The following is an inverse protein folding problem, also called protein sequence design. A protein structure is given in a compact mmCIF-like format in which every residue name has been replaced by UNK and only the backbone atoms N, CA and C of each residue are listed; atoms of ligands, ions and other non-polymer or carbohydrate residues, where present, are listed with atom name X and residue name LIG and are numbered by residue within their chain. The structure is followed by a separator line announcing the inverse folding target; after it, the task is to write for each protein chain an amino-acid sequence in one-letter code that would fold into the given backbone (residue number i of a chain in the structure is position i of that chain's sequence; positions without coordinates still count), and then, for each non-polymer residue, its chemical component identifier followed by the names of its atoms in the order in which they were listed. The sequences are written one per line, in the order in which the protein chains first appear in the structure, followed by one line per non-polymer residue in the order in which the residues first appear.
data_IF_588939101411
#
_entry.id   IF_588939101411
#
_cell.length_a   1.000
_cell.length_b   1.000
_cell.length_c   1.000
_cell.angle_alpha   90.00
_cell.angle_beta   90.00
_cell.angle_gamma   90.00
#
_symmetry.space_group_name_H-M   'P 1'
#
loop_
_entity.id
_entity.type
_entity.pdbx_description
1 polymer ?
#
# COMPACT_ATOMS: atom_id res chain seq x y z
N UNK A 1 1.83 -14.00 -25.52
CA UNK A 1 3.30 -14.26 -24.76
C UNK A 1 2.99 -14.41 -23.42
N UNK A 2 2.73 -15.86 -22.61
CA UNK A 2 3.00 -15.27 -21.21
C UNK A 2 4.53 -15.38 -20.61
N UNK A 3 5.04 -14.42 -20.15
CA UNK A 3 6.28 -14.52 -19.44
C UNK A 3 6.35 -13.79 -17.86
N UNK A 4 7.21 -13.79 -16.85
CA UNK A 4 7.53 -13.43 -15.48
C UNK A 4 7.10 -11.89 -15.37
N UNK A 5 5.85 -12.24 -14.52
CA UNK A 5 5.16 -10.60 -13.99
C UNK A 5 6.25 -9.77 -13.64
N UNK A 6 5.95 -8.45 -12.94
CA UNK A 6 7.01 -7.46 -12.87
C UNK A 6 7.34 -7.57 -11.59
N UNK A 7 6.58 -8.61 -10.55
CA UNK A 7 7.74 -8.88 -9.42
C UNK A 7 5.90 -7.86 -8.37
N UNK A 8 6.53 -7.70 -7.14
CA UNK A 8 5.71 -6.60 -6.09
C UNK A 8 5.55 -5.68 -6.20
N UNK A 9 4.75 -4.86 -6.37
CA UNK A 9 4.60 -3.54 -6.30
C UNK A 9 4.12 -2.68 -4.85
N UNK A 10 4.35 -1.57 -4.61
CA UNK A 10 4.15 -0.41 -3.66
C UNK A 10 3.59 0.62 -4.00
N UNK A 11 2.39 1.08 -3.72
CA UNK A 11 1.36 1.77 -4.07
C UNK A 11 0.87 2.85 -2.94
N UNK A 12 1.46 4.32 -2.39
CA UNK A 12 0.71 4.48 -1.10
C UNK A 12 -0.45 5.67 -1.85
N UNK A 13 -1.15 5.00 -0.93
CA UNK A 13 -2.91 5.83 -1.19
C UNK A 13 -2.50 7.65 -0.70
N UNK A 14 -1.99 7.55 0.48
CA UNK A 14 -1.38 8.95 0.44
C UNK A 14 -0.16 8.77 1.30
N UNK A 15 0.24 10.22 1.17
CA UNK A 15 1.51 10.56 2.23
C UNK A 15 1.97 11.66 2.92
N UNK A 16 1.52 12.18 4.06
CA UNK A 16 1.29 13.32 4.53
C UNK A 16 2.32 13.92 6.11
N UNK A 17 2.37 14.93 5.73
CA UNK A 17 3.51 15.28 7.45
C UNK A 17 2.28 15.16 8.45
N UNK A 18 2.57 14.88 9.38
CA UNK A 18 1.78 14.56 11.02
C UNK A 18 2.71 14.92 12.13
N UNK A 19 2.07 15.61 13.08
CA UNK A 19 2.76 16.24 14.46
C UNK A 19 2.15 16.26 15.83
N UNK A 20 2.58 16.16 16.35
CA UNK A 20 1.74 15.91 18.16
C UNK A 20 2.11 14.30 18.51
N UNK A 21 1.61 13.93 19.26
CA UNK A 21 1.79 12.65 20.22
C UNK A 21 0.64 11.82 19.50
N UNK A 22 -0.53 12.13 18.75
CA UNK A 22 -1.35 11.40 17.84
C UNK A 22 -1.89 12.09 16.96
N UNK A 23 -2.09 11.40 16.15
CA UNK A 23 -2.57 11.84 14.71
C UNK A 23 -3.73 10.97 13.74
N UNK A 24 -4.66 11.14 13.20
CA UNK A 24 -5.05 10.48 12.24
C UNK A 24 -5.43 10.91 10.94
N UNK A 25 -5.88 10.00 9.69
CA UNK A 25 -6.09 10.74 8.49
C UNK A 25 -6.33 9.37 7.60
N UNK A 26 -7.88 9.69 7.06
CA UNK A 26 -8.10 8.95 6.36
C UNK A 26 -8.81 8.74 4.78
N UNK A 27 -9.38 7.72 4.53
CA UNK A 27 -9.40 7.65 2.89
C UNK A 27 -10.93 7.01 2.86
N UNK A 28 -11.26 7.45 1.77
CA UNK A 28 -12.66 6.68 1.05
C UNK A 28 -12.72 6.74 -0.81
N UNK A 29 -12.81 5.21 -1.26
CA UNK A 29 -13.20 5.50 -2.24
C UNK A 29 -12.04 5.42 -3.33
N UNK A 30 -10.56 5.35 -2.97
CA UNK A 30 -9.51 5.47 -3.56
C UNK A 30 -9.49 4.62 -4.54
N UNK A 31 -9.19 4.77 -5.60
CA UNK A 31 -8.69 4.09 -7.14
C UNK A 31 -7.74 3.84 -7.19
N UNK A 32 -7.35 2.24 -7.44
CA UNK A 32 -6.79 1.63 -7.96
C UNK A 32 -6.87 0.50 -9.07
N UNK A 33 -5.97 0.64 -10.30
CA UNK A 33 -6.08 -0.56 -11.46
C UNK A 33 -4.80 -0.78 -11.82
N UNK A 34 -4.67 -2.53 -12.41
CA UNK A 34 -3.74 -3.07 -13.21
C UNK A 34 -4.00 -4.04 -14.66
N UNK A 35 -4.13 -3.41 -15.13
CA UNK A 35 -3.80 -4.20 -16.48
C UNK A 35 -3.04 -5.01 -16.94
N UNK A 36 -3.13 -6.38 -17.84
CA UNK A 36 -2.31 -7.46 -18.26
C UNK A 36 -2.18 -8.38 -17.05
N UNK A 37 -2.39 -8.12 -16.44
CA UNK A 37 -2.41 -9.48 -14.76
C UNK A 37 -2.87 -10.66 -15.41
N UNK A 38 -2.19 -11.86 -15.51
CA UNK A 38 -2.68 -12.99 -15.83
C UNK A 38 -2.22 -14.11 -14.23
N UNK A 39 -3.00 -14.78 -13.79
CA UNK A 39 -2.71 -15.09 -12.72
C UNK A 39 -3.25 -14.92 -11.17
N UNK A 40 -3.29 -13.71 -11.60
CA UNK A 40 -4.58 -13.21 -10.40
C UNK A 40 -3.69 -12.06 -10.08
N UNK A 41 -4.67 -10.88 -8.91
CA UNK A 41 -3.85 -9.87 -8.37
C UNK A 41 -4.26 -10.20 -6.41
N UNK A 42 -2.93 -10.27 -5.70
CA UNK A 42 -3.06 -10.15 -4.57
C UNK A 42 -3.01 -9.08 -4.02
N UNK A 43 -3.46 -8.07 -3.04
CA UNK A 43 -3.10 -6.77 -2.62
C UNK A 43 -2.89 -6.76 -1.05
N UNK A 44 -2.06 -6.46 -0.58
CA UNK A 44 -1.33 -6.35 0.69
C UNK A 44 -1.94 -5.02 1.05
N UNK A 45 -2.88 -4.19 1.99
CA UNK A 45 -2.79 -3.14 2.80
C UNK A 45 -1.65 -2.87 3.97
N UNK A 46 -1.38 -1.99 3.96
CA UNK A 46 -0.08 -1.51 5.03
C UNK A 46 -0.24 -0.06 5.64
N UNK A 47 -0.23 0.42 6.76
CA UNK A 47 0.33 1.42 7.22
C UNK A 47 1.74 2.15 7.76
N UNK A 48 2.04 2.72 7.41
CA UNK A 48 3.97 2.89 7.86
C UNK A 48 3.95 4.49 8.44
N UNK A 49 4.43 4.61 9.57
CA UNK A 49 4.71 6.00 10.26
C UNK A 49 6.30 5.83 10.32
N UNK A 50 6.52 7.58 9.71
CA UNK A 50 8.07 7.57 9.82
C UNK A 50 8.15 8.68 10.01
N UNK A 51 9.26 8.67 11.28
CA UNK A 51 9.52 10.39 12.66
C UNK A 51 10.53 10.79 11.61
N UNK A 52 10.76 11.59 11.78
CA UNK A 52 11.57 13.18 11.12
C UNK A 52 13.17 12.66 11.28
N UNK A 53 13.45 11.87 12.57
CA UNK A 53 14.53 11.20 13.42
C UNK A 53 14.69 9.75 12.19
N UNK A 54 14.23 9.60 11.57
CA UNK A 54 14.48 8.35 10.26
C UNK A 54 13.96 7.20 11.03
N UNK A 55 13.61 7.12 12.46
CA UNK A 55 12.72 5.76 12.62
C UNK A 55 11.80 5.81 11.68
N UNK A 56 11.63 4.22 11.57
CA UNK A 56 9.90 3.97 11.15
C UNK A 56 9.19 2.50 11.18
N UNK A 57 7.75 2.60 11.33
CA UNK A 57 7.20 1.26 11.35
C UNK A 57 6.47 1.16 10.66
N UNK A 58 6.16 0.11 10.32
CA UNK A 58 5.38 -0.65 9.15
C UNK A 58 4.21 -1.24 9.50
N UNK A 59 2.98 -1.22 9.68
CA UNK A 59 2.27 -2.61 9.97
C UNK A 59 1.32 -3.23 8.49
N UNK A 60 0.82 -4.52 8.75
CA UNK A 60 0.48 -4.89 7.50
C UNK A 60 -0.77 -6.01 7.95
N UNK A 61 -1.27 -5.56 6.65
CA UNK A 61 -3.00 -6.37 7.31
C UNK A 61 -3.01 -7.59 6.35
N UNK A 62 -4.25 -8.11 6.64
CA UNK A 62 -4.33 -9.80 5.49
C UNK A 62 -4.28 -8.92 3.89
N UNK A 63 -3.70 -10.18 3.30
CA UNK A 63 -4.25 -10.03 1.70
C UNK A 63 -5.66 -10.03 1.34
N UNK A 64 -5.97 -9.49 0.54
CA UNK A 64 -7.02 -9.29 -0.36
C UNK A 64 -7.00 -9.79 -1.59
N UNK A 65 -7.35 -10.77 -2.36
CA UNK A 65 -7.72 -11.51 -3.38
C UNK A 65 -8.58 -10.91 -4.51
N UNK A 66 -8.49 -10.43 -5.86
CA UNK A 66 -8.79 -9.72 -6.68
C UNK A 66 -9.12 -10.24 -7.79
N UNK A 67 -9.32 -11.35 -7.56
CA UNK A 67 -9.88 -12.26 -8.65
C UNK A 67 -11.49 -13.06 -8.31
#
# INVERSE_FOLDING_TARGET
DLGNGPGIQEVATFSVDVSGPAGGVAVSNAHGTVTGAAGGVLLRPFARLIAKTGDSVTTYGEPWNMN
#
